data_IF_404161347989
#
_entry.id   IF_404161347989
#
_cell.length_a   1.000
_cell.length_b   1.000
_cell.length_c   1.000
_cell.angle_alpha   90.00
_cell.angle_beta   90.00
_cell.angle_gamma   90.00
#
_symmetry.space_group_name_H-M   'P 1'
#
loop_
_entity.id
_entity.type
_entity.pdbx_description
1 polymer ?
#
# COMPACT_ATOMS: atom_id res chain seq x y z
N UNK A 1 -3.26 -7.55 -18.26
CA UNK A 1 -3.74 -7.04 -16.42
C UNK A 1 -2.64 -6.95 -16.40
N UNK A 2 -2.20 -5.59 -15.74
CA UNK A 2 -1.57 -4.97 -14.62
C UNK A 2 -2.26 -5.41 -13.21
N UNK A 3 -1.59 -5.24 -12.01
CA UNK A 3 -2.25 -5.27 -10.68
C UNK A 3 -3.84 -4.29 -10.80
N UNK A 4 -3.12 -2.55 -10.89
CA UNK A 4 -4.31 -1.87 -11.01
C UNK A 4 -5.57 -2.34 -11.29
N UNK A 5 -5.36 -2.68 -12.83
CA UNK A 5 -6.82 -2.90 -13.62
C UNK A 5 -7.11 -3.90 -13.19
N UNK A 6 -6.72 -5.16 -12.62
CA UNK A 6 -7.48 -6.33 -12.01
C UNK A 6 -8.00 -5.48 -10.53
N UNK A 7 -7.76 -4.90 -9.98
CA UNK A 7 -8.02 -4.47 -8.59
C UNK A 7 -9.93 -3.65 -9.19
N UNK A 8 -9.45 -2.66 -10.43
CA UNK A 8 -10.64 -2.17 -10.43
C UNK A 8 -11.19 -2.81 -10.97
N UNK A 9 -11.33 -3.78 -11.67
CA UNK A 9 -12.37 -4.91 -12.33
C UNK A 9 -12.76 -5.24 -10.58
N UNK A 10 -12.24 -6.32 -9.50
CA UNK A 10 -12.73 -6.58 -8.35
C UNK A 10 -13.80 -5.67 -7.88
N UNK A 11 -13.13 -4.23 -7.87
CA UNK A 11 -13.65 -3.29 -6.52
C UNK A 11 -14.86 -2.84 -7.54
N UNK A 12 -14.50 -2.31 -8.76
CA UNK A 12 -16.32 -1.60 -9.72
C UNK A 12 -17.17 -2.22 -10.01
N UNK A 13 -16.39 -3.38 -10.90
CA UNK A 13 -16.93 -4.22 -11.89
C UNK A 13 -17.71 -5.80 -11.23
N UNK A 14 -17.16 -5.88 -10.19
CA UNK A 14 -17.93 -7.22 -9.31
C UNK A 14 -18.16 -6.90 -7.98
N UNK A 15 -17.63 -6.05 -7.28
CA UNK A 15 -18.02 -5.71 -5.96
C UNK A 15 -18.77 -4.11 -5.75
N UNK A 16 -18.84 -3.32 -6.63
CA UNK A 16 -19.77 -2.18 -7.12
C UNK A 16 -19.53 -1.72 -6.11
N UNK A 17 -18.39 -0.92 -5.50
CA UNK A 17 -18.17 -0.61 -3.78
C UNK A 17 -18.16 0.76 -4.24
N UNK A 18 -18.41 1.73 -5.29
CA UNK A 18 -19.01 2.66 -5.53
C UNK A 18 -20.41 3.00 -4.95
N UNK A 19 -21.45 1.96 -4.76
CA UNK A 19 -22.52 2.40 -3.54
C UNK A 19 -22.34 2.08 -2.20
N UNK A 20 -21.03 2.10 -1.78
CA UNK A 20 -20.85 2.36 -0.30
C UNK A 20 -21.09 3.75 0.09
N UNK A 21 -20.96 4.34 -1.11
CA UNK A 21 -21.03 5.63 -0.38
C UNK A 21 -22.36 6.08 -0.74
N UNK A 22 -23.45 5.42 -0.41
CA UNK A 22 -25.02 5.70 -0.14
C UNK A 22 -25.62 5.56 0.99
N UNK A 23 -24.52 4.69 1.36
CA UNK A 23 -24.33 4.79 3.31
C UNK A 23 -23.70 5.72 4.12
N UNK A 24 -24.65 6.29 4.98
CA UNK A 24 -24.43 7.66 5.26
C UNK A 24 -22.90 7.82 6.23
N UNK A 25 -22.26 6.39 6.75
CA UNK A 25 -20.94 6.23 7.30
C UNK A 25 -19.76 6.51 6.07
N UNK A 26 -20.27 6.28 5.01
CA UNK A 26 -19.21 6.64 4.02
C UNK A 26 -19.53 7.92 2.91
N UNK A 27 -20.44 8.43 3.21
CA UNK A 27 -21.22 9.48 2.10
C UNK A 27 -20.34 10.66 1.96
N UNK A 28 -18.94 10.66 2.80
CA UNK A 28 -17.91 11.92 2.35
C UNK A 28 -16.94 11.24 0.79
N UNK A 29 -16.95 10.15 0.51
CA UNK A 29 -16.74 9.20 0.07
C UNK A 29 -16.78 8.92 -1.66
N UNK A 30 -16.21 8.98 -2.63
CA UNK A 30 -16.80 8.67 -4.37
C UNK A 30 -15.64 7.82 -4.48
N UNK A 31 -15.43 7.60 -6.07
CA UNK A 31 -14.71 6.44 -7.09
C UNK A 31 -13.67 7.35 -6.90
N UNK A 32 -13.51 8.67 -6.94
CA UNK A 32 -12.45 9.46 -7.11
C UNK A 32 -11.29 9.54 -5.96
N UNK A 33 -12.29 9.51 -4.76
CA UNK A 33 -11.38 9.24 -3.07
C UNK A 33 -10.47 7.76 -3.20
N UNK A 34 -11.44 6.94 -3.35
CA UNK A 34 -11.06 5.42 -3.79
C UNK A 34 -10.03 5.53 -4.47
N UNK A 35 -9.96 5.94 -5.65
CA UNK A 35 -8.98 5.73 -6.87
C UNK A 35 -7.37 6.55 -6.12
N UNK A 36 -7.72 7.77 -6.09
CA UNK A 36 -6.33 8.88 -4.93
C UNK A 36 -6.03 7.70 -4.00
N UNK A 37 -6.36 6.93 -3.03
CA UNK A 37 -5.80 6.25 -2.09
C UNK A 37 -5.24 4.91 -2.90
N UNK A 38 -5.54 4.56 -3.92
CA UNK A 38 -4.86 3.46 -4.28
C UNK A 38 -4.18 3.81 -5.07
N UNK A 39 -4.32 4.91 -5.66
CA UNK A 39 -2.74 5.33 -6.37
C UNK A 39 -1.94 5.61 -5.90
N UNK A 40 -2.18 6.32 -4.86
CA UNK A 40 -1.03 6.60 -3.30
C UNK A 40 -0.40 5.55 -3.40
N UNK A 41 -1.20 4.33 -2.91
CA UNK A 41 -0.53 3.08 -2.14
C UNK A 41 0.34 2.59 -3.48
N UNK A 42 -0.23 2.90 -4.45
CA UNK A 42 0.67 1.67 -5.44
C UNK A 42 1.56 2.73 -5.80
N UNK A 43 1.69 4.07 -6.11
CA UNK A 43 3.26 4.76 -5.96
C UNK A 43 3.93 4.88 -4.42
N UNK A 44 3.69 4.73 -3.66
CA UNK A 44 4.18 4.66 -2.54
C UNK A 44 4.95 3.09 -2.33
N UNK A 45 4.06 1.54 -3.06
CA UNK A 45 5.10 0.51 -3.16
C UNK A 45 5.58 0.69 -4.43
N UNK A 46 5.12 1.23 -5.24
CA UNK A 46 6.76 1.23 -5.89
C UNK A 46 7.69 1.62 -6.10
N UNK A 47 7.87 3.12 -5.24
CA UNK A 47 8.84 3.47 -5.09
C UNK A 47 9.21 3.46 -3.58
N UNK A 48 8.88 3.49 -2.58
CA UNK A 48 9.75 3.11 -1.18
C UNK A 48 9.44 1.68 -0.50
N UNK A 49 8.99 0.68 -1.47
CA UNK A 49 8.79 -0.57 -0.61
C UNK A 49 9.54 -1.07 -1.67
N UNK A 50 8.72 -1.99 -2.98
CA UNK A 50 9.62 -2.53 -4.25
C UNK A 50 11.54 -2.38 -4.19
N UNK A 51 11.68 -1.51 -4.10
CA UNK A 51 13.36 -1.22 -4.43
C UNK A 51 14.41 -2.14 -3.17
N UNK A 52 13.40 -2.40 -2.22
CA UNK A 52 13.96 -2.84 -0.73
C UNK A 52 14.10 -4.28 -0.89
N UNK A 53 13.06 -4.61 -1.46
CA UNK A 53 12.48 -6.10 -1.05
C UNK A 53 14.00 -6.85 -1.39
N UNK A 54 14.69 -7.22 -2.18
CA UNK A 54 16.12 -7.80 -2.22
C UNK A 54 16.99 -7.44 -1.20
N UNK A 55 17.22 -6.54 -0.83
CA UNK A 55 17.75 -5.52 0.28
C UNK A 55 17.24 -6.41 1.72
N UNK A 56 15.90 -6.10 2.18
CA UNK A 56 15.96 -6.86 3.24
C UNK A 56 16.06 -8.43 3.40
N UNK A 57 16.20 -9.07 2.25
CA UNK A 57 16.32 -10.17 2.07
C UNK A 57 17.52 -10.85 2.64
N UNK A 58 18.48 -10.06 2.04
CA UNK A 58 20.34 -10.22 2.12
C UNK A 58 20.80 -9.83 3.20
N UNK A 59 20.05 -8.74 3.99
CA UNK A 59 20.27 -7.90 5.27
C UNK A 59 19.11 -8.06 6.14
N UNK A 60 19.30 -9.51 6.56
CA UNK A 60 18.14 -9.42 8.07
C UNK A 60 18.26 -9.04 8.84
N UNK A 61 17.04 -8.66 9.69
CA UNK A 61 17.43 -7.96 11.08
C UNK A 61 18.15 -8.66 12.24
N UNK A 62 18.67 -8.34 12.77
CA UNK A 62 19.32 -8.83 13.96
C UNK A 62 19.35 -8.51 15.21
N UNK A 63 19.56 -9.33 16.04
CA UNK A 63 19.91 -8.81 17.50
C UNK A 63 21.23 -8.95 18.59
N UNK A 64 21.48 -7.58 18.67
CA UNK A 64 23.08 -7.29 19.19
C UNK A 64 22.75 -7.89 21.27
N UNK A 65 22.07 -8.17 21.92
CA UNK A 65 21.58 -8.59 22.86
C UNK A 65 21.11 -7.37 23.81
N UNK A 66 20.84 -6.14 22.95
CA UNK A 66 20.05 -4.70 23.80
C UNK A 66 19.36 -5.01 22.93
N UNK A 67 19.33 -5.07 21.57
CA UNK A 67 18.31 -3.99 20.22
C UNK A 67 18.11 -4.84 18.93
N UNK A 68 17.22 -4.84 18.55
CA UNK A 68 16.84 -5.44 17.03
C UNK A 68 17.39 -4.01 16.16
N UNK A 69 18.11 -4.53 14.62
CA UNK A 69 18.82 -3.74 14.15
C UNK A 69 18.36 -4.14 12.64
N UNK A 70 17.35 -3.08 12.07
CA UNK A 70 16.94 -3.14 10.86
C UNK A 70 17.71 -2.29 9.83
N UNK A 71 17.81 -3.08 8.35
CA UNK A 71 18.46 -1.87 7.74
C UNK A 71 17.76 -0.50 7.55
N UNK A 72 18.41 0.37 7.26
CA UNK A 72 18.24 1.65 6.82
C UNK A 72 16.50 1.70 5.63
N UNK A 73 16.90 0.61 4.83
CA UNK A 73 15.55 1.04 4.05
C UNK A 73 14.14 1.00 4.72
N UNK A 74 14.53 -0.18 5.90
CA UNK A 74 12.95 -0.18 6.47
C UNK A 74 12.40 0.46 6.94
N UNK A 75 13.59 1.61 7.82
CA UNK A 75 12.95 3.24 8.48
C UNK A 75 12.45 4.12 7.30
N UNK A 76 13.31 4.25 6.06
CA UNK A 76 13.07 4.99 5.33
C UNK A 76 11.48 4.80 5.03
N UNK A 77 11.67 3.23 4.65
CA UNK A 77 9.96 2.85 3.87
C UNK A 77 8.53 2.96 5.01
N UNK A 78 8.99 2.93 6.15
CA UNK A 78 8.39 3.29 7.19
C UNK A 78 7.75 4.19 7.08
N UNK A 79 8.85 5.70 6.92
CA UNK A 79 8.60 7.25 7.49
C UNK A 79 8.16 7.61 5.75
N UNK A 80 7.66 6.81 4.66
CA UNK A 80 6.91 7.35 3.75
C UNK A 80 5.67 6.76 3.64
N UNK A 81 5.34 6.05 4.58
CA UNK A 81 3.76 5.37 4.73
C UNK A 81 3.01 6.68 5.82
#
# INVERSE_FOLDING_TARGET
MTTRQTLDFLLYDWLEVGQLAERERFAEHSRATFDAVLDTCERLAREKFAPYNRLLDTQEPHFDGERVHLPQATHDALHAY
#
